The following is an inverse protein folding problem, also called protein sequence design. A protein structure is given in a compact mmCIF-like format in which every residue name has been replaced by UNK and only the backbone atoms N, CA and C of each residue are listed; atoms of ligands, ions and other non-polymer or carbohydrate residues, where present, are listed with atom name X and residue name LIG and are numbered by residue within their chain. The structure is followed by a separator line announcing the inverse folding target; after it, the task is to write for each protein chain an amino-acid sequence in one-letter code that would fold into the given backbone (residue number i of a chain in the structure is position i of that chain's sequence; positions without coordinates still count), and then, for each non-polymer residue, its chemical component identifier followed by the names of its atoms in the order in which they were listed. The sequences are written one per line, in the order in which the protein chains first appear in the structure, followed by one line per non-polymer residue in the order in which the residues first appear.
data_IF_436412512730
#
_entry.id   IF_436412512730
#
_cell.length_a   1.000
_cell.length_b   1.000
_cell.length_c   1.000
_cell.angle_alpha   90.00
_cell.angle_beta   90.00
_cell.angle_gamma   90.00
#
_symmetry.space_group_name_H-M   'P 1'
#
loop_
_entity.id
_entity.type
_entity.pdbx_description
1 polymer ?
#
# COMPACT_ATOMS: atom_id res chain seq x y z
N UNK A 1 -1.49 -11.84 5.79
CA UNK A 1 -2.66 -10.64 5.28
C UNK A 1 -3.29 -10.67 4.62
N UNK A 2 -2.75 -10.84 3.16
CA UNK A 2 -3.74 -11.52 1.64
C UNK A 2 -4.02 -9.71 1.57
N UNK A 3 -5.23 -9.86 1.10
CA UNK A 3 -5.25 -8.58 0.67
C UNK A 3 -5.78 -7.36 1.52
N UNK A 4 -6.42 -7.53 2.25
CA UNK A 4 -6.19 -6.43 3.33
C UNK A 4 -4.93 -5.73 3.77
N UNK A 5 -3.58 -6.16 3.19
CA UNK A 5 -2.37 -4.78 3.19
C UNK A 5 -3.08 -3.75 2.33
N UNK A 6 -3.95 -3.87 1.04
CA UNK A 6 -3.62 -3.12 -0.46
C UNK A 6 -4.30 -1.55 0.30
N UNK A 7 -5.21 -1.14 1.46
CA UNK A 7 -5.51 -0.22 1.89
C UNK A 7 -4.18 0.72 2.22
N UNK A 8 -2.98 0.29 3.06
CA UNK A 8 -2.29 0.79 3.54
C UNK A 8 -1.13 0.97 2.41
N UNK A 9 -0.39 -0.04 1.86
CA UNK A 9 0.08 0.54 0.09
C UNK A 9 -0.51 1.47 -0.82
N UNK A 10 -2.04 1.47 -1.32
CA UNK A 10 -2.87 2.44 -1.89
C UNK A 10 -2.21 3.70 -1.26
N UNK A 11 -2.29 4.00 0.69
CA UNK A 11 -1.54 4.92 0.88
C UNK A 11 -0.41 5.23 0.27
N UNK A 12 0.19 4.31 0.57
CA UNK A 12 1.82 4.67 0.26
C UNK A 12 2.11 5.24 -1.12
N UNK A 13 1.09 4.24 -2.08
CA UNK A 13 1.50 5.22 -3.50
C UNK A 13 0.92 6.72 -4.06
N UNK A 14 -0.19 7.18 -3.15
CA UNK A 14 -1.08 8.29 -3.28
C UNK A 14 0.16 9.13 -2.24
N UNK A 15 0.60 8.89 -1.29
CA UNK A 15 1.83 9.75 -0.39
C UNK A 15 2.84 10.00 -1.57
N UNK A 16 3.18 8.50 -2.24
CA UNK A 16 4.08 8.88 -3.53
C UNK A 16 4.26 10.04 -4.80
N UNK A 17 2.53 10.05 -5.03
CA UNK A 17 2.36 10.78 -5.91
C UNK A 17 0.99 10.31 -6.85
N UNK A 18 0.53 9.37 -6.59
CA UNK A 18 -0.59 8.76 -7.59
C UNK A 18 -1.80 9.53 -6.50
N UNK A 19 -2.91 9.43 -7.42
CA UNK A 19 -4.10 9.84 -7.00
C UNK A 19 -4.94 8.64 -7.17
N UNK A 20 -6.37 8.78 -6.69
CA UNK A 20 -7.71 8.24 -6.95
C UNK A 20 -7.93 8.02 -8.08
N UNK A 21 -7.47 8.74 -9.15
CA UNK A 21 -8.38 9.53 -10.24
C UNK A 21 -6.68 8.43 -11.53
N UNK A 22 -5.61 8.52 -10.87
CA UNK A 22 -4.54 8.07 -11.81
C UNK A 22 -5.46 6.20 -12.62
N UNK A 23 -4.82 6.68 -13.44
CA UNK A 23 -5.05 5.18 -14.80
C UNK A 23 -4.08 4.07 -14.22
N UNK A 24 -4.05 2.91 -13.99
CA UNK A 24 -3.31 1.78 -14.05
C UNK A 24 -3.73 0.61 -15.01
N UNK A 25 -3.25 -0.11 -15.67
CA UNK A 25 -3.71 -0.51 -16.67
C UNK A 25 -3.61 -2.64 -15.84
N UNK A 26 -5.05 -3.07 -15.77
CA UNK A 26 -5.20 -4.25 -15.25
C UNK A 26 -5.45 -5.11 -16.44
N UNK A 27 -4.04 -5.40 -16.91
CA UNK A 27 -3.39 -6.68 -18.22
C UNK A 27 -2.35 -7.38 -17.24
N UNK A 28 -2.44 -8.40 -17.86
CA UNK A 28 -1.22 -9.34 -17.31
C UNK A 28 0.04 -9.10 -17.46
N UNK A 29 0.62 -9.23 -15.97
CA UNK A 29 1.89 -8.66 -15.69
C UNK A 29 2.71 -10.03 -15.50
N UNK A 30 4.01 -10.25 -15.91
CA UNK A 30 5.41 -10.67 -15.61
C UNK A 30 6.20 -10.18 -15.16
N UNK A 31 7.68 -10.77 -14.43
CA UNK A 31 8.87 -10.61 -14.17
C UNK A 31 9.30 -11.73 -14.23
N UNK A 32 10.70 -11.63 -15.21
CA UNK A 32 11.74 -12.61 -14.97
C UNK A 32 12.62 -12.07 -14.16
N UNK A 33 13.00 -13.68 -13.69
CA UNK A 33 13.54 -13.69 -12.54
C UNK A 33 14.85 -14.71 -12.87
N UNK A 34 15.71 -13.99 -13.07
CA UNK A 34 16.86 -15.40 -13.90
C UNK A 34 17.36 -16.24 -12.52
N UNK A 35 17.13 -16.18 -11.45
CA UNK A 35 17.78 -17.17 -10.77
C UNK A 35 16.19 -17.69 -10.01
N UNK A 36 15.24 -17.65 -10.11
CA UNK A 36 14.05 -17.84 -9.47
C UNK A 36 13.76 -19.69 -10.58
N UNK A 37 14.48 -19.33 -11.76
CA UNK A 37 13.80 -21.08 -12.53
C UNK A 37 12.74 -20.88 -13.25
N UNK A 38 11.68 -19.25 -12.86
CA UNK A 38 10.23 -19.56 -13.71
C UNK A 38 10.06 -17.82 -13.29
N UNK A 39 9.03 -17.42 -14.28
CA UNK A 39 8.64 -16.06 -14.44
C UNK A 39 7.80 -15.80 -13.33
N UNK A 40 7.43 -14.79 -12.62
CA UNK A 40 6.59 -14.18 -11.73
C UNK A 40 5.46 -13.67 -12.25
N UNK A 41 4.46 -14.81 -11.87
CA UNK A 41 3.43 -13.90 -13.23
C UNK A 41 1.81 -13.89 -11.75
N UNK A 42 1.55 -12.81 -11.19
CA UNK A 42 0.37 -12.84 -10.26
C UNK A 42 -0.78 -12.46 -11.29
N UNK A 43 -1.73 -13.24 -10.96
CA UNK A 43 -3.25 -12.91 -11.45
C UNK A 43 -3.92 -12.55 -10.60
N UNK A 44 -4.81 -12.08 -11.10
CA UNK A 44 -6.18 -11.61 -10.30
C UNK A 44 -6.96 -12.93 -10.18
N UNK A 45 -7.85 -12.31 -8.87
CA UNK A 45 -8.63 -13.47 -8.51
C UNK A 45 -10.57 -13.03 -8.36
N UNK A 46 -11.01 -13.36 -9.55
CA UNK A 46 -10.88 -14.26 -10.43
C UNK A 46 -9.88 -13.60 -11.75
N UNK A 47 -9.45 -14.13 -12.45
CA UNK A 47 -8.34 -14.17 -13.75
C UNK A 47 -8.56 -13.00 -14.92
N UNK A 48 -9.37 -11.93 -14.17
CA UNK A 48 -10.28 -11.08 -15.54
C UNK A 48 -9.50 -9.96 -15.40
N UNK A 49 -9.50 -9.06 -16.64
CA UNK A 49 -8.84 -8.13 -16.85
C UNK A 49 -9.66 -6.98 -17.66
N UNK A 50 -9.92 -5.72 -16.71
CA UNK A 50 -10.21 -4.55 -17.32
C UNK A 50 -9.84 -3.48 -17.93
N UNK A 51 -8.01 -3.67 -18.52
CA UNK A 51 -7.42 -2.64 -19.42
C UNK A 51 -7.29 -1.77 -18.33
N UNK A 52 -7.04 -0.40 -18.82
CA UNK A 52 -6.92 0.93 -17.85
C UNK A 52 -8.36 1.05 -16.98
N UNK A 53 -7.85 0.80 -15.64
CA UNK A 53 -9.07 1.05 -14.81
C UNK A 53 -8.24 2.52 -13.38
N UNK A 54 -8.93 3.28 -13.08
CA UNK A 54 -8.30 4.27 -12.10
C UNK A 54 -7.99 3.44 -10.37
N UNK A 55 -7.24 4.20 -9.78
CA UNK A 55 -6.56 3.88 -8.61
C UNK A 55 -7.96 3.53 -7.39
N UNK A 56 -9.02 4.41 -7.71
CA UNK A 56 -9.62 3.55 -6.59
C UNK A 56 -10.69 2.58 -6.92
N UNK A 57 -10.84 2.16 -8.31
CA UNK A 57 -11.20 0.43 -8.56
C UNK A 57 -10.38 0.16 -8.88
N UNK A 58 -9.41 -0.23 -8.92
CA UNK A 58 -8.08 -0.96 -8.42
C UNK A 58 -8.26 -1.30 -6.60
N UNK A 59 -8.48 -0.57 -5.86
CA UNK A 59 -8.72 -0.90 -5.03
C UNK A 59 -9.74 -1.53 -4.47
N UNK A 60 -10.97 -0.76 -4.72
CA UNK A 60 -12.50 -1.62 -4.53
C UNK A 60 -12.62 -2.80 -5.01
N UNK A 61 -12.13 -2.71 -6.25
CA UNK A 61 -11.91 -4.32 -6.81
C UNK A 61 -11.21 -5.58 -6.60
N UNK A 62 -10.43 -4.76 -5.32
CA UNK A 62 -8.67 -5.37 -5.34
C UNK A 62 -7.87 -6.40 -6.30
N UNK A 63 -8.18 -5.42 -7.14
CA UNK A 63 -7.21 -6.31 -8.42
C UNK A 63 -5.73 -6.30 -7.94
N UNK A 64 -4.89 -7.24 -7.94
CA UNK A 64 -4.03 -7.83 -7.68
C UNK A 64 -2.38 -7.12 -8.69
N UNK A 65 -2.79 -7.10 -9.85
CA UNK A 65 -2.09 -6.84 -10.79
C UNK A 65 -1.90 -5.12 -10.43
N UNK A 66 -3.31 -4.88 -10.74
CA UNK A 66 -3.08 -2.95 -10.58
C UNK A 66 -2.42 -2.50 -9.27
N UNK A 67 -2.46 -3.27 -7.72
CA UNK A 67 -1.68 -3.24 -6.94
C UNK A 67 0.32 -3.13 -7.00
N UNK A 68 0.41 -4.44 -7.89
CA UNK A 68 1.50 -5.15 -8.12
C UNK A 68 2.33 -3.82 -9.05
N UNK A 69 1.54 -2.69 -9.85
CA UNK A 69 1.96 -1.79 -11.04
C UNK A 69 2.06 -0.62 -10.05
N UNK A 70 1.22 0.00 -9.11
CA UNK A 70 1.79 0.94 -7.81
C UNK A 70 2.58 0.31 -7.45
N UNK A 71 2.93 -0.48 -6.91
CA UNK A 71 4.11 -0.72 -6.04
C UNK A 71 5.75 -0.71 -6.97
N UNK A 72 5.42 -1.13 -7.86
CA UNK A 72 6.70 -1.17 -8.84
C UNK A 72 6.82 0.52 -9.48
N UNK A 73 5.95 1.14 -9.23
CA UNK A 73 5.81 2.64 -9.82
C UNK A 73 6.33 3.37 -8.44
N UNK A 74 5.59 2.79 -7.11
CA UNK A 74 6.10 3.73 -5.94
C UNK A 74 7.46 3.30 -5.12
N UNK A 75 8.32 1.90 -5.79
CA UNK A 75 9.02 1.20 -5.15
C UNK A 75 8.66 0.37 -3.95
N UNK A 76 9.45 -0.72 -4.01
CA UNK A 76 9.09 -1.89 -3.45
C UNK A 76 9.57 -1.79 -1.79
N UNK A 77 10.67 -0.57 -2.05
CA UNK A 77 11.70 -0.40 -0.81
C UNK A 77 10.64 0.85 0.08
N UNK A 78 10.16 1.66 -0.74
CA UNK A 78 9.66 3.10 -0.07
C UNK A 78 8.15 2.03 0.45
N UNK A 79 7.77 1.56 -0.06
CA UNK A 79 6.38 0.89 0.04
C UNK A 79 6.44 -0.23 1.43
N UNK A 80 7.73 -1.11 1.92
CA UNK A 80 7.87 -1.49 3.05
C UNK A 80 8.23 -0.74 4.16
N UNK A 81 9.15 0.45 3.99
CA UNK A 81 8.93 1.38 5.24
C UNK A 81 7.70 1.92 5.78
N UNK A 82 7.22 2.61 4.27
CA UNK A 82 5.75 3.03 4.32
C UNK A 82 5.07 2.47 5.58
N UNK A 83 4.73 0.69 5.25
CA UNK A 83 4.05 -0.32 6.43
C UNK A 83 4.19 0.38 8.18
N UNK A 84 5.69 0.94 8.03
CA UNK A 84 5.80 0.97 9.45
C UNK A 84 5.26 2.15 9.80
N UNK A 85 5.06 2.63 9.31
CA UNK A 85 4.00 4.24 10.02
C UNK A 85 2.83 3.98 10.21
N UNK A 86 2.10 2.79 10.19
CA UNK A 86 0.81 2.28 10.28
C UNK A 86 1.48 1.04 12.07
N UNK A 87 2.31 1.56 12.39
CA UNK A 87 2.87 0.43 13.33
C UNK A 87 3.20 -0.91 12.98
N UNK A 88 3.04 -1.42 11.40
CA UNK A 88 3.71 -2.38 11.64
C UNK A 88 5.15 -2.83 11.85
N UNK A 89 5.37 -4.45 12.82
CA UNK A 89 6.56 -4.64 12.47
C UNK A 89 7.92 -5.11 11.59
N UNK A 90 8.54 -3.81 11.49
CA UNK A 90 9.86 -4.12 10.35
C UNK A 90 10.17 -5.29 10.09
N UNK A 91 10.43 -6.22 10.89
CA UNK A 91 11.37 -7.82 10.83
C UNK A 91 9.84 -8.66 10.23
N UNK A 92 8.46 -8.32 9.89
CA UNK A 92 7.50 -8.87 9.27
C UNK A 92 7.57 -8.69 8.03
N UNK A 93 7.85 -7.65 7.24
CA UNK A 93 7.80 -7.29 6.58
C UNK A 93 9.03 -7.47 5.49
N UNK A 94 8.46 -8.00 4.17
CA UNK A 94 9.24 -8.30 2.93
C UNK A 94 9.41 -7.35 2.12
N UNK A 95 10.87 -7.22 1.97
CA UNK A 95 11.24 -6.01 0.21
C UNK A 95 11.37 -7.14 -0.62
N UNK A 96 9.71 -7.54 -1.39
CA UNK A 96 9.69 -7.94 -2.63
C UNK A 96 8.39 -7.64 -3.13
N UNK A 97 7.76 -7.64 -4.60
CA UNK A 97 6.80 -7.48 -5.09
C UNK A 97 5.50 -8.29 -4.48
N UNK A 98 5.74 -9.66 -4.09
CA UNK A 98 4.86 -10.21 -3.14
C UNK A 98 4.24 -9.52 -2.14
N UNK A 99 4.73 -8.70 -1.33
CA UNK A 99 3.96 -7.86 -0.54
C UNK A 99 2.78 -7.72 -1.12
N UNK A 100 2.59 -6.60 -2.58
CA UNK A 100 1.69 -6.17 -2.69
C UNK A 100 0.52 -7.22 -2.98
N UNK A 101 0.42 -8.42 -2.65
CA UNK A 101 -0.41 -9.56 -2.32
C UNK A 101 -0.70 -10.05 -1.12
N UNK A 102 0.25 -9.40 -0.24
CA UNK A 102 0.00 -9.57 1.42
C UNK A 102 0.66 -10.43 1.73
N UNK A 103 1.91 -11.22 1.78
CA UNK A 103 3.04 -11.90 2.10
C UNK A 103 3.37 -11.84 3.39
N UNK A 104 3.13 -10.35 4.02
CA UNK A 104 3.85 -10.23 5.50
C UNK A 104 2.89 -11.06 6.47
N UNK A 105 3.15 -10.76 7.36
CA UNK A 105 2.24 -11.42 8.84
C UNK A 105 2.06 -10.87 9.76
N UNK A 106 0.51 -9.97 9.99
CA UNK A 106 0.66 -9.76 11.36
C UNK A 106 -0.55 -9.90 11.96
N UNK A 107 -0.85 -9.58 13.17
CA UNK A 107 -1.81 -10.26 14.70
C UNK A 107 -3.15 -8.84 14.51
N UNK A 108 -3.95 -9.96 14.23
CA UNK A 108 -5.47 -9.20 14.07
C UNK A 108 -5.53 -7.55 15.14
N UNK A 109 -4.63 -7.47 15.94
CA UNK A 109 -4.73 -6.66 16.61
C UNK A 109 -3.86 -5.39 16.10
N UNK A 110 -2.64 -5.62 15.34
CA UNK A 110 -1.94 -4.80 14.53
C UNK A 110 -2.52 -4.32 13.54
N UNK A 111 -3.38 -5.26 12.83
CA UNK A 111 -3.89 -4.57 11.79
C UNK A 111 -5.35 -4.01 12.25
N UNK A 112 -6.05 -3.79 13.14
CA UNK A 112 -7.15 -3.29 13.66
C UNK A 112 -6.01 -1.62 14.08
N UNK A 113 -5.21 -1.61 14.29
CA UNK A 113 -4.35 -0.60 15.01
C UNK A 113 -3.65 -0.10 13.35
N UNK A 114 -3.46 -0.27 12.80
CA UNK A 114 -2.97 0.50 11.28
C UNK A 114 -3.97 0.83 10.82
N UNK A 115 -5.56 -0.15 10.59
CA UNK A 115 -6.66 0.61 10.28
C UNK A 115 -7.34 1.53 11.07
N UNK A 116 -7.01 1.87 12.24
CA UNK A 116 -7.23 2.88 13.16
C UNK A 116 -6.76 4.74 12.85
N UNK A 117 -5.51 4.35 12.25
CA UNK A 117 -5.01 5.30 11.28
C UNK A 117 -5.30 5.99 10.24
N UNK A 118 -6.00 5.20 9.60
CA UNK A 118 -6.78 5.99 8.49
C UNK A 118 -8.44 6.44 8.99
N UNK A 119 -8.91 5.99 10.21
CA UNK A 119 -10.27 6.24 10.66
C UNK A 119 -10.18 7.57 11.08
N UNK A 120 -9.27 7.38 12.23
CA UNK A 120 -9.01 8.79 12.90
C UNK A 120 -8.14 10.10 12.44
N UNK A 121 -7.87 9.56 11.51
CA UNK A 121 -7.33 11.34 10.58
C UNK A 121 -5.52 11.08 10.72
N UNK A 122 -5.14 9.69 10.70
CA UNK A 122 -3.56 9.76 10.32
C UNK A 122 -2.60 9.41 12.15
N UNK A 123 -3.73 9.58 13.76
CA UNK A 123 -3.03 9.06 14.19
C UNK A 123 -2.99 7.46 14.68
N UNK A 124 -1.64 7.35 14.88
CA UNK A 124 -1.51 5.56 15.33
C UNK A 124 -1.26 5.90 16.92
N UNK A 125 -2.70 4.98 17.26
CA UNK A 125 -2.99 5.38 18.58
C UNK A 125 -2.22 3.53 19.23
N UNK A 126 -1.95 3.34 20.70
CA UNK A 126 -1.71 2.57 21.71
C UNK A 126 -2.96 1.66 21.88
N UNK A 127 -3.37 0.42 21.01
CA UNK A 127 -4.38 -0.14 21.85
C UNK A 127 -4.16 -0.52 23.33
N UNK A 128 -4.84 -0.82 24.27
CA UNK A 128 -4.72 -0.62 25.68
C UNK A 128 -6.53 -1.48 26.32
N UNK A 129 -5.94 -2.09 27.28
CA UNK A 129 -7.44 -3.05 27.82
C UNK A 129 -7.62 -2.85 29.59
N UNK A 130 -6.64 -2.34 30.04
CA UNK A 130 -6.85 -1.69 31.04
C UNK A 130 -7.05 -0.27 31.47
N UNK A 131 -8.52 0.57 31.87
CA UNK A 131 -8.78 1.36 32.09
C UNK A 131 -8.27 1.76 33.30
N UNK A 132 -8.68 1.10 34.72
CA UNK A 132 -8.54 1.33 35.71
C UNK A 132 -8.11 0.06 36.65
N UNK A 133 -7.25 0.49 37.92
CA UNK A 133 -7.71 -0.95 39.23
C UNK A 133 -7.19 0.01 40.15
N UNK A 134 -8.31 -0.70 41.06
CA UNK A 134 -9.28 0.11 42.25
C UNK A 134 -8.87 -1.22 42.96
N UNK A 135 -8.54 -0.64 44.48
CA UNK A 135 -8.40 -0.95 46.07
C UNK A 135 -10.20 -2.19 46.14
N UNK A 136 -10.00 -3.06 47.12
CA UNK A 136 -11.21 -3.52 48.01
C UNK A 136 -12.11 -2.49 48.48
N UNK A 137 -10.97 -1.00 48.75
CA UNK A 137 -11.41 0.09 49.54
C UNK A 137 -12.14 0.91 48.77
N UNK A 138 -12.26 0.83 47.41
CA UNK A 138 -12.39 1.75 46.03
C UNK A 138 -10.85 2.74 46.00
N UNK A 139 -9.72 2.72 46.00
CA UNK A 139 -8.78 3.79 46.22
C UNK A 139 -8.34 3.39 44.58
N UNK A 140 -8.31 4.31 43.85
CA UNK A 140 -7.33 4.12 42.58
C UNK A 140 -6.07 4.12 42.81
N UNK A 141 -5.41 2.60 42.47
CA UNK A 141 -4.42 2.50 41.94
C UNK A 141 -3.58 2.66 41.21
N UNK A 142 -4.25 2.75 39.63
CA UNK A 142 -3.69 3.00 38.34
C UNK A 142 -5.26 3.57 37.45
N UNK A 143 -4.75 4.38 36.49
CA UNK A 143 -5.86 4.64 35.57
C UNK A 143 -5.07 4.99 34.03
N UNK A 144 -5.46 4.57 33.21
CA UNK A 144 -4.88 4.89 32.10
C UNK A 144 -5.10 6.31 31.45
N UNK A 145 -3.77 6.57 31.06
CA UNK A 145 -3.74 7.86 30.19
C UNK A 145 -3.27 7.47 28.41
N UNK A 146 -4.43 7.33 27.84
CA UNK A 146 -3.78 6.85 26.78
C UNK A 146 -3.54 8.23 25.52
N UNK A 147 -2.38 7.81 24.49
CA UNK A 147 -2.66 8.55 23.50
C UNK A 147 -3.81 9.01 22.93
N UNK A 148 -4.40 9.97 22.88
CA UNK A 148 -5.75 10.28 21.96
C UNK A 148 -5.50 10.67 20.36
N UNK A 149 -6.11 9.89 19.38
CA UNK A 149 -6.29 11.36 17.98
C UNK A 149 -6.68 12.75 18.66
N UNK A 150 -6.15 13.60 17.76
CA UNK A 150 -6.85 14.65 18.04
C UNK A 150 -6.63 15.59 16.68
N UNK A 151 -7.87 15.16 15.73
CA UNK A 151 -7.72 16.02 14.71
C UNK A 151 -7.94 17.16 14.36
N UNK A 152 -7.98 18.13 15.70
CA UNK A 152 -8.35 19.89 15.41
C UNK A 152 -6.95 20.09 16.33
N UNK A 153 -5.71 19.28 16.72
CA UNK A 153 -4.84 19.58 17.82
C UNK A 153 -3.29 19.98 15.87
N UNK A 154 -2.68 21.00 16.34
CA UNK A 154 -2.00 21.64 15.73
C UNK A 154 -0.59 20.63 16.14
N UNK A 155 -0.48 19.26 15.56
CA UNK A 155 0.91 18.39 15.75
C UNK A 155 1.07 18.39 14.45
N UNK A 156 2.99 18.36 14.15
CA UNK A 156 3.85 18.32 13.29
C UNK A 156 3.62 16.88 13.29
N UNK A 157 3.50 16.75 11.78
CA UNK A 157 3.67 15.64 10.85
C UNK A 157 5.04 15.01 11.10
N UNK A 158 5.16 13.90 11.86
CA UNK A 158 6.37 13.01 12.13
C UNK A 158 7.31 13.24 11.06
N UNK A 159 6.53 12.31 9.90
CA UNK A 159 7.13 11.74 8.42
C UNK A 159 7.60 12.44 7.66
N UNK A 160 6.78 14.19 7.78
CA UNK A 160 7.46 14.98 6.84
C UNK A 160 6.66 14.90 5.74
N UNK A 161 7.02 15.96 4.44
CA UNK A 161 6.48 15.73 3.43
C UNK A 161 7.18 14.59 2.34
N UNK A 162 6.73 13.61 1.36
CA UNK A 162 7.34 12.84 1.35
C UNK A 162 7.81 13.42 -0.15
N UNK A 163 8.84 13.35 -0.97
CA UNK A 163 9.31 13.39 -1.90
C UNK A 163 8.77 12.65 -3.24
N UNK A 164 7.67 13.45 -3.97
CA UNK A 164 7.14 12.62 -4.84
C UNK A 164 7.83 12.01 -5.73
N UNK A 165 7.40 11.25 -6.74
CA UNK A 165 8.36 10.82 -8.60
C UNK A 165 8.14 11.31 -9.05
N UNK A 166 8.71 12.19 -9.66
CA UNK A 166 8.65 12.45 -10.83
C UNK A 166 7.86 11.75 -12.04
N UNK A 167 8.18 10.33 -11.73
CA UNK A 167 8.00 9.44 -12.42
C UNK A 167 6.26 9.32 -12.53
N UNK A 168 5.91 9.27 -11.30
CA UNK A 168 4.48 9.53 -11.20
C UNK A 168 3.80 10.50 -11.13
N UNK A 169 4.65 12.14 -11.02
CA UNK A 169 3.79 13.50 -10.99
C UNK A 169 3.57 13.61 -12.41
N UNK A 170 5.25 13.49 -13.55
CA UNK A 170 5.04 14.03 -14.89
C UNK A 170 4.85 12.96 -15.95
N UNK A 171 4.32 12.00 -15.45
CA UNK A 171 3.70 10.83 -17.06
C UNK A 171 2.97 10.90 -16.97
N UNK A 172 2.02 11.05 -18.25
CA UNK A 172 1.07 10.42 -18.41
C UNK A 172 0.80 8.90 -18.23
N UNK A 173 0.37 8.32 -17.11
CA UNK A 173 0.28 6.95 -16.74
C UNK A 173 0.17 5.80 -18.46
N UNK A 174 0.96 6.43 -19.71
CA UNK A 174 0.89 5.92 -20.86
C UNK A 174 1.75 5.66 -21.11
N UNK A 175 2.87 4.96 -20.30
CA UNK A 175 4.23 4.29 -20.75
C UNK A 175 3.44 2.73 -20.14
N UNK A 176 2.27 2.32 -20.13
CA UNK A 176 1.59 1.05 -19.68
C UNK A 176 1.03 1.13 -21.10
N UNK A 177 0.37 1.59 -22.01
CA UNK A 177 -0.56 1.24 -22.86
C UNK A 177 0.12 1.77 -24.64
N UNK A 178 1.52 2.28 -24.82
CA UNK A 178 1.73 1.83 -25.95
C UNK A 178 3.06 0.43 -26.59
N UNK A 179 2.26 -0.80 -26.37
CA UNK A 179 3.05 -1.80 -26.96
C UNK A 179 1.83 -2.49 -28.32
N UNK A 180 0.64 -1.69 -28.48
CA UNK A 180 -0.25 -1.83 -29.53
C UNK A 180 -0.16 -1.01 -30.90
N UNK A 181 1.35 -0.68 -31.04
CA UNK A 181 1.46 -0.05 -32.42
C UNK A 181 2.82 0.01 -33.11
N UNK A 182 3.65 -1.01 -32.91
CA UNK A 182 5.02 -1.35 -33.88
C UNK A 182 4.67 -2.72 -34.18
N UNK A 183 3.70 -2.94 -35.75
CA UNK A 183 3.40 -3.63 -36.35
C UNK A 183 3.26 -3.51 -37.04
N UNK A 184 4.01 -2.26 -37.82
CA UNK A 184 4.31 -2.00 -39.71
C UNK A 184 5.99 -1.40 -39.69
N UNK A 185 6.17 -1.88 -40.93
CA UNK A 185 7.74 -1.49 -41.13
C UNK A 185 8.39 -1.72 -40.53
N UNK A 186 9.15 -3.30 -41.07
CA UNK A 186 10.59 -3.61 -40.81
C UNK A 186 10.26 -4.15 -42.53
N UNK A 187 11.09 -3.86 -43.20
CA UNK A 187 11.58 -4.29 -44.79
C UNK A 187 10.91 -4.36 -45.83
N UNK A 188 10.71 -3.33 -46.36
CA UNK A 188 10.92 -3.47 -47.94
C UNK A 188 11.56 -2.62 -48.35
N UNK A 189 13.06 -2.68 -48.74
CA UNK A 189 14.07 -1.75 -49.58
C UNK A 189 15.41 -1.59 -48.54
N UNK A 190 15.95 -2.52 -48.85
CA UNK A 190 17.79 -2.08 -49.32
C UNK A 190 18.56 -3.71 -49.58
#
# INVERSE_FOLDING_TARGET
MGSNIKPFLYTAAMDKGLTLASMLNDVPISRWDAGAGSDWRPKNSPPQYAGPIRLRQGLGQSKNVVMVRAMRAMGVDYAAEYLQRFGFPAQNIVHTESLALGSASFTPMQVARGYAVMANGGFLIDPYFISKIENDQGGVIFEAKPKIACPECDIPVIYGNTQKSDVLENTNVEEVAVFARAAKQRRTDA
#
